data_IF_510636000802
#
_entry.id   IF_510636000802
#
_cell.length_a   1.000
_cell.length_b   1.000
_cell.length_c   1.000
_cell.angle_alpha   90.00
_cell.angle_beta   90.00
_cell.angle_gamma   90.00
#
_symmetry.space_group_name_H-M   'P 1'
#
loop_
_entity.id
_entity.type
_entity.pdbx_description
1 polymer ?
#
# COMPACT_ATOMS: atom_id res chain seq x y z
N UNK A 1 19.86 30.95 -33.00
CA UNK A 1 20.36 29.69 -33.11
C UNK A 1 20.62 28.87 -32.24
N UNK A 2 22.36 29.28 -31.21
CA UNK A 2 22.48 28.39 -30.39
C UNK A 2 21.86 28.84 -29.22
N UNK A 3 21.40 29.80 -28.82
CA UNK A 3 20.12 29.80 -27.97
C UNK A 3 18.86 29.16 -27.40
N UNK A 4 18.62 28.86 -28.61
CA UNK A 4 17.19 27.69 -28.91
C UNK A 4 17.53 26.24 -28.78
N UNK A 5 18.91 25.73 -29.53
CA UNK A 5 19.45 24.58 -28.87
C UNK A 5 19.99 24.39 -27.85
N UNK A 6 20.26 25.06 -26.95
CA UNK A 6 20.46 25.44 -25.25
C UNK A 6 19.45 25.10 -24.45
N UNK A 7 18.32 26.14 -24.96
CA UNK A 7 16.96 26.03 -24.39
C UNK A 7 16.06 24.45 -24.50
N UNK A 8 16.28 23.87 -25.57
CA UNK A 8 15.48 22.48 -26.05
C UNK A 8 16.52 21.89 -25.15
N UNK A 9 17.64 21.41 -25.08
CA UNK A 9 18.57 20.51 -24.01
C UNK A 9 18.32 20.43 -22.86
N UNK A 10 17.67 21.79 -22.12
CA UNK A 10 17.77 21.94 -20.97
C UNK A 10 16.02 21.24 -20.18
N UNK A 11 15.30 21.20 -21.18
CA UNK A 11 13.65 21.00 -21.04
C UNK A 11 13.96 19.56 -21.20
N UNK A 12 14.88 18.80 -22.07
CA UNK A 12 14.42 17.45 -22.17
C UNK A 12 15.01 16.80 -20.87
N UNK A 13 15.64 17.48 -19.84
CA UNK A 13 16.12 16.60 -18.91
C UNK A 13 15.51 17.29 -17.47
N UNK A 14 14.34 17.82 -17.76
CA UNK A 14 13.34 18.16 -16.25
C UNK A 14 12.22 17.20 -16.62
N UNK A 15 12.47 16.21 -17.53
CA UNK A 15 11.40 15.56 -17.44
C UNK A 15 11.20 14.76 -15.51
N UNK A 16 10.31 14.45 -15.25
CA UNK A 16 10.39 13.36 -14.01
C UNK A 16 10.77 11.86 -14.33
N UNK A 17 11.88 11.43 -13.53
CA UNK A 17 11.89 9.76 -14.44
C UNK A 17 11.20 9.59 -13.22
N UNK A 18 9.49 8.91 -13.79
CA UNK A 18 8.92 8.34 -12.58
C UNK A 18 9.43 6.93 -12.62
N UNK A 19 9.91 6.37 -11.06
CA UNK A 19 10.32 4.54 -10.65
C UNK A 19 8.84 3.91 -11.09
N UNK A 20 9.09 2.51 -10.86
CA UNK A 20 8.18 1.58 -11.13
C UNK A 20 7.49 1.66 -9.95
N UNK A 21 6.07 1.58 -10.57
CA UNK A 21 5.39 1.20 -8.63
C UNK A 21 5.50 0.12 -7.82
N UNK A 22 5.49 0.37 -6.84
CA UNK A 22 6.44 -0.63 -5.65
C UNK A 22 5.15 -1.18 -4.93
N UNK A 23 4.99 -2.04 -4.29
CA UNK A 23 4.15 -3.01 -3.15
C UNK A 23 4.61 -3.21 -2.49
N UNK A 24 4.18 -3.18 -0.30
CA UNK A 24 4.85 -3.56 0.43
C UNK A 24 4.06 -4.62 1.05
N UNK A 25 4.65 -5.98 1.08
CA UNK A 25 3.79 -7.11 1.85
C UNK A 25 3.79 -6.75 3.75
N UNK A 26 2.56 -6.04 4.43
CA UNK A 26 2.81 -5.73 5.35
C UNK A 26 3.75 -6.27 6.18
N UNK A 27 3.64 -8.41 6.20
CA UNK A 27 4.10 -9.34 7.16
C UNK A 27 5.42 -8.81 7.28
N UNK A 28 6.03 -8.39 5.71
CA UNK A 28 7.41 -7.92 5.78
C UNK A 28 7.84 -6.90 7.18
N UNK A 29 7.07 -6.37 8.23
CA UNK A 29 6.75 -5.23 9.36
C UNK A 29 6.69 -6.19 10.54
N UNK A 30 6.30 -7.01 10.43
CA UNK A 30 5.52 -7.89 11.48
C UNK A 30 6.14 -7.46 12.90
N UNK A 31 7.47 -7.19 12.98
CA UNK A 31 7.91 -7.04 14.29
C UNK A 31 7.73 -5.37 14.81
N UNK A 32 7.85 -4.39 13.76
CA UNK A 32 7.42 -3.33 13.95
C UNK A 32 5.80 -2.92 14.76
N UNK A 33 5.11 -3.90 13.46
CA UNK A 33 3.70 -3.84 13.71
C UNK A 33 3.40 -4.30 15.36
N UNK A 34 3.89 -5.38 15.94
CA UNK A 34 3.85 -5.79 17.29
C UNK A 34 4.23 -4.80 18.05
N UNK A 35 5.16 -3.56 18.13
CA UNK A 35 5.37 -2.37 18.77
C UNK A 35 4.67 -0.86 18.41
N UNK A 36 4.18 -0.64 17.42
CA UNK A 36 3.90 0.06 16.75
C UNK A 36 2.60 0.38 15.34
N UNK A 37 1.46 -0.03 15.87
CA UNK A 37 0.91 -0.12 14.12
C UNK A 37 1.11 1.24 13.88
N UNK A 38 0.42 2.66 14.08
CA UNK A 38 0.29 3.79 13.71
C UNK A 38 1.57 4.15 13.16
N UNK A 39 2.73 4.29 13.80
CA UNK A 39 3.83 4.40 13.73
C UNK A 39 4.47 3.50 12.57
N UNK A 40 4.23 2.36 12.42
CA UNK A 40 4.93 1.57 11.43
C UNK A 40 3.97 2.08 9.83
N UNK A 41 2.94 1.82 9.93
CA UNK A 41 1.82 2.46 8.98
C UNK A 41 2.42 4.09 8.60
N UNK A 42 2.94 5.33 9.22
CA UNK A 42 2.96 6.19 8.79
C UNK A 42 4.69 5.79 8.36
N UNK A 43 5.71 5.27 8.46
CA UNK A 43 7.06 4.85 8.20
C UNK A 43 6.65 4.37 6.83
N UNK A 44 6.03 3.63 6.27
CA UNK A 44 5.43 3.03 5.03
C UNK A 44 5.35 4.44 4.21
N UNK A 45 4.21 5.31 4.65
CA UNK A 45 4.22 6.26 4.06
C UNK A 45 5.30 7.72 3.84
N UNK A 46 5.72 7.45 4.66
CA UNK A 46 7.23 8.48 4.81
C UNK A 46 8.13 7.42 3.92
N UNK A 47 8.23 6.84 3.35
CA UNK A 47 8.85 5.57 2.40
C UNK A 47 8.31 6.50 1.23
N UNK A 48 6.83 6.66 0.58
CA UNK A 48 6.34 6.98 -0.53
C UNK A 48 5.62 5.09 -1.30
N UNK A 49 5.64 4.85 0.26
CA UNK A 49 4.66 3.30 -1.10
C UNK A 49 3.55 3.64 -0.32
N UNK A 50 2.39 3.82 -1.43
CA UNK A 50 0.65 3.63 -1.13
C UNK A 50 0.05 2.37 -1.47
N UNK A 51 1.09 1.53 -2.23
CA UNK A 51 0.37 0.10 -2.44
C UNK A 51 0.98 -0.90 -1.41
N UNK A 52 0.09 -1.80 -0.17
CA UNK A 52 0.47 -2.67 0.00
C UNK A 52 -0.35 -3.94 0.21
N UNK A 53 0.00 -5.29 0.36
CA UNK A 53 -0.61 -6.52 0.71
C UNK A 53 -0.90 -6.67 2.25
N UNK A 54 -2.22 -6.74 2.55
CA UNK A 54 -2.50 -7.25 4.13
C UNK A 54 -3.38 -8.11 4.49
N UNK A 55 -4.21 -7.57 5.06
CA UNK A 55 -5.35 -8.15 5.62
C UNK A 55 -5.50 -8.50 7.05
N UNK A 56 -4.42 -8.17 8.03
CA UNK A 56 -4.22 -7.98 8.76
C UNK A 56 -4.18 -7.22 9.95
N UNK A 57 -5.03 -6.73 11.32
CA UNK A 57 -5.08 -5.57 11.90
C UNK A 57 -3.56 -5.45 12.85
N UNK A 58 -2.86 -6.32 13.23
CA UNK A 58 -2.01 -6.78 14.34
C UNK A 58 -2.64 -6.34 15.45
N UNK A 59 -4.05 -7.00 15.80
CA UNK A 59 -4.46 -6.78 17.30
C UNK A 59 -5.63 -5.32 17.31
N UNK A 60 -5.11 -4.66 16.32
CA UNK A 60 -6.56 -3.75 16.07
C UNK A 60 -8.00 -4.04 16.04
N UNK A 61 -8.54 -2.83 16.26
CA UNK A 61 -10.06 -2.98 15.76
C UNK A 61 -10.18 -2.93 14.07
N UNK A 62 -11.06 -3.38 13.39
CA UNK A 62 -10.13 -3.26 12.42
C UNK A 62 -10.68 -1.96 11.14
N UNK A 63 -11.85 -1.63 11.33
CA UNK A 63 -12.23 -0.12 10.91
C UNK A 63 -11.17 1.13 11.78
N UNK A 64 -10.70 0.84 12.89
CA UNK A 64 -9.83 2.09 13.21
C UNK A 64 -8.09 1.41 12.31
N UNK A 65 -7.99 0.35 12.12
CA UNK A 65 -6.77 0.08 11.21
C UNK A 65 -7.33 0.50 9.86
N UNK A 66 -8.52 0.50 9.06
CA UNK A 66 -8.78 1.28 7.85
C UNK A 66 -8.85 2.43 8.00
N UNK A 67 -9.02 3.38 9.38
CA UNK A 67 -9.29 4.32 9.02
C UNK A 67 -7.01 4.84 9.08
N UNK A 68 -6.60 4.17 9.74
CA UNK A 68 -5.33 4.31 9.66
C UNK A 68 -4.87 4.92 8.36
N UNK A 69 -4.60 3.89 7.20
CA UNK A 69 -4.67 2.87 6.29
C UNK A 69 -5.16 4.48 5.56
N UNK A 70 -6.55 4.56 5.51
CA UNK A 70 -6.48 6.11 4.84
C UNK A 70 -5.92 6.96 5.13
N UNK A 71 -6.02 7.39 6.32
CA UNK A 71 -5.06 8.95 7.18
C UNK A 71 -3.62 8.61 6.39
N UNK A 72 -2.78 7.84 5.92
CA UNK A 72 -1.69 7.71 5.42
C UNK A 72 -1.37 7.33 4.17
N UNK A 73 -2.52 7.33 3.17
CA UNK A 73 -2.62 7.32 1.75
C UNK A 73 -2.47 5.92 1.41
N UNK A 74 -2.85 4.73 2.37
CA UNK A 74 -2.17 3.38 2.13
C UNK A 74 -3.38 2.86 1.04
N UNK A 75 -3.25 2.39 0.47
CA UNK A 75 -4.24 1.43 -0.74
C UNK A 75 -3.93 -0.38 -0.51
N UNK A 76 -4.41 -0.89 0.33
CA UNK A 76 -4.68 -2.11 0.16
C UNK A 76 -5.22 -2.73 -0.93
N UNK A 77 -4.02 -3.69 -2.41
CA UNK A 77 -4.77 -3.71 -3.09
C UNK A 77 -4.84 -5.17 -3.47
N UNK A 78 -3.91 -6.34 -2.28
CA UNK A 78 -4.63 -7.57 -2.06
C UNK A 78 -4.41 -7.88 -0.63
N UNK A 79 -5.29 -8.84 -0.60
CA UNK A 79 -5.26 -9.17 1.30
C UNK A 79 -5.26 -10.68 1.48
N UNK A 80 -4.38 -11.13 2.42
CA UNK A 80 -3.43 -12.63 2.43
C UNK A 80 -4.73 -13.53 3.24
N UNK A 81 -4.98 -14.82 2.54
CA UNK A 81 -6.23 -15.48 3.26
C UNK A 81 -5.69 -16.73 3.19
N UNK A 82 -6.26 -17.49 4.46
CA UNK A 82 -5.96 -19.39 4.40
C UNK A 82 -6.66 -20.03 3.56
N UNK A 83 -6.36 -21.02 2.97
CA UNK A 83 -6.63 -21.78 1.91
C UNK A 83 -8.19 -22.43 2.06
N UNK A 84 -8.15 -23.02 3.45
CA UNK A 84 -9.64 -23.22 4.22
C UNK A 84 -10.64 -22.51 4.32
N UNK A 85 -10.20 -21.49 4.83
CA UNK A 85 -11.00 -20.16 4.89
C UNK A 85 -11.79 -19.87 3.56
N UNK A 86 -11.35 -19.72 2.43
CA UNK A 86 -11.68 -19.60 1.20
C UNK A 86 -12.48 -20.76 0.82
N UNK A 87 -12.17 -21.90 1.23
CA UNK A 87 -13.34 -23.39 0.97
C UNK A 87 -14.35 -23.34 1.66
N UNK A 88 -14.09 -22.67 2.93
CA UNK A 88 -15.24 -23.08 4.06
C UNK A 88 -16.15 -21.74 3.45
N UNK A 89 -15.74 -20.56 3.29
CA UNK A 89 -16.83 -18.84 2.90
C UNK A 89 -16.48 -18.15 2.31
N UNK A 90 -16.17 -18.02 0.69
CA UNK A 90 -15.80 -17.15 -0.02
C UNK A 90 -16.39 -15.69 0.26
N UNK A 91 -17.82 -15.57 0.12
CA UNK A 91 -18.54 -14.64 0.44
C UNK A 91 -18.00 -13.96 1.45
N UNK A 92 -17.55 -14.47 2.67
CA UNK A 92 -17.23 -13.72 3.95
C UNK A 92 -15.93 -13.56 3.09
N UNK A 93 -15.02 -13.93 2.64
CA UNK A 93 -13.72 -13.27 2.03
C UNK A 93 -13.97 -12.10 1.34
N UNK A 94 -14.79 -12.43 0.44
CA UNK A 94 -15.16 -11.23 -0.61
C UNK A 94 -15.50 -9.62 0.17
N UNK A 95 -16.57 -10.35 0.87
CA UNK A 95 -16.45 -8.87 1.87
C UNK A 95 -15.66 -8.29 2.26
N UNK A 96 -14.63 -8.87 3.14
CA UNK A 96 -13.42 -8.56 3.80
C UNK A 96 -12.53 -7.93 2.76
N UNK A 97 -12.36 -8.62 1.50
CA UNK A 97 -11.69 -7.89 0.19
C UNK A 97 -12.22 -6.05 0.18
N UNK A 98 -13.70 -6.21 -0.29
CA UNK A 98 -14.56 -5.18 -0.58
C UNK A 98 -14.28 -4.33 0.59
N UNK A 99 -14.20 -4.28 2.10
CA UNK A 99 -13.93 -3.36 2.92
C UNK A 99 -12.50 -2.98 2.61
N UNK A 100 -11.34 -3.32 2.40
CA UNK A 100 -9.89 -3.10 2.31
C UNK A 100 -10.18 -2.83 0.89
N UNK A 101 -10.95 -2.41 0.19
CA UNK A 101 -10.92 -1.78 -1.68
C UNK A 101 -9.89 -3.04 -2.42
N UNK A 102 -9.55 -4.09 -2.05
CA UNK A 102 -8.47 -5.01 -2.12
C UNK A 102 -9.23 -6.07 -3.56
N UNK A 103 -8.29 -5.81 -5.05
CA UNK A 103 -8.88 -6.51 -6.00
C UNK A 103 -8.56 -7.81 -6.07
N UNK A 104 -7.24 -8.20 -5.06
CA UNK A 104 -6.71 -9.71 -5.45
C UNK A 104 -6.78 -10.35 -3.98
N UNK A 105 -6.37 -11.14 -3.44
CA UNK A 105 -6.85 -12.41 -2.98
C UNK A 105 -5.79 -13.35 -2.42
#
# INVERSE_FOLDING_TARGET
MKKVFITIFTLCFALPICAQEIGLQLYSLRNQFKTDIEGTLKTISDWGIDKVEGGDTYGMEEAEFRALLEKYNINVVGIGVDYNDLKKDLSAIADKADRYGAKYL
#
